data_IF_207089736133
#
_entry.id   IF_207089736133
#
_cell.length_a   1.000
_cell.length_b   1.000
_cell.length_c   1.000
_cell.angle_alpha   90.00
_cell.angle_beta   90.00
_cell.angle_gamma   90.00
#
_symmetry.space_group_name_H-M   'P 1'
#
loop_
_entity.id
_entity.type
_entity.pdbx_description
1 polymer ?
#
# COMPACT_ATOMS: atom_id res chain seq x y z
N UNK A 1 20.02 56.46 36.83
CA UNK A 1 20.26 55.23 36.84
C UNK A 1 19.27 54.24 36.15
N UNK A 2 20.02 53.65 34.63
CA UNK A 2 20.38 52.49 34.57
C UNK A 2 19.37 51.17 34.94
N UNK A 3 18.76 50.52 33.92
CA UNK A 3 18.32 49.14 33.45
C UNK A 3 17.32 48.40 34.60
N UNK A 4 16.31 48.04 33.94
CA UNK A 4 16.80 46.60 33.34
C UNK A 4 15.63 45.97 31.96
N UNK A 5 15.26 46.12 31.10
CA UNK A 5 15.40 44.99 30.00
C UNK A 5 14.16 44.28 30.36
N UNK A 6 13.09 44.33 29.53
CA UNK A 6 12.68 43.78 28.55
C UNK A 6 12.83 41.68 28.52
N UNK A 7 12.20 40.97 29.57
CA UNK A 7 12.18 39.89 29.54
C UNK A 7 11.39 39.36 27.80
N UNK A 8 12.16 38.95 27.12
CA UNK A 8 11.45 38.83 25.95
C UNK A 8 11.56 36.93 25.74
N UNK A 9 10.20 36.83 25.67
CA UNK A 9 9.11 35.67 24.80
C UNK A 9 10.40 34.79 24.30
N UNK A 10 10.98 33.75 24.74
CA UNK A 10 11.88 32.67 23.98
C UNK A 10 11.68 31.33 24.85
N UNK A 11 10.69 30.89 24.50
CA UNK A 11 10.07 29.56 24.83
C UNK A 11 9.02 28.87 23.74
N UNK A 12 9.11 29.49 22.80
CA UNK A 12 7.62 28.50 21.77
C UNK A 12 8.45 27.64 20.63
N UNK A 13 9.85 28.04 20.31
CA UNK A 13 10.00 27.37 18.89
C UNK A 13 10.71 26.01 19.08
N UNK A 14 10.55 25.04 20.67
CA UNK A 14 10.90 23.65 20.36
C UNK A 14 9.78 22.57 19.84
N UNK A 15 8.67 23.42 19.40
CA UNK A 15 7.15 22.13 19.17
C UNK A 15 7.53 21.96 17.87
N UNK A 16 8.22 22.56 16.85
CA UNK A 16 8.30 22.56 15.28
C UNK A 16 8.88 21.38 14.53
N UNK A 17 9.89 20.96 15.47
CA UNK A 17 10.56 19.79 14.63
C UNK A 17 9.76 18.15 14.53
N UNK A 18 8.35 17.99 15.03
CA UNK A 18 7.88 16.58 14.84
C UNK A 18 6.70 17.03 14.09
N UNK A 19 6.52 17.68 13.02
CA UNK A 19 5.38 17.51 12.07
C UNK A 19 5.99 17.12 10.72
N UNK A 20 5.31 15.92 10.39
CA UNK A 20 5.42 15.45 9.25
C UNK A 20 5.54 13.84 9.16
N UNK A 21 5.67 12.96 8.07
CA UNK A 21 6.17 11.69 7.96
C UNK A 21 6.94 10.92 8.14
N UNK A 22 7.40 10.11 9.36
CA UNK A 22 8.91 9.55 9.35
C UNK A 22 8.68 8.01 9.42
N UNK A 23 9.89 8.11 8.68
CA UNK A 23 10.06 6.38 8.72
C UNK A 23 9.74 5.87 9.76
N UNK A 24 9.33 5.68 11.45
CA UNK A 24 8.69 5.36 12.14
C UNK A 24 7.82 5.37 12.16
N UNK A 25 6.57 6.20 11.33
CA UNK A 25 5.47 6.46 11.41
C UNK A 25 5.47 5.82 9.27
N UNK A 26 5.85 5.35 8.99
CA UNK A 26 5.75 4.83 7.91
C UNK A 26 5.72 3.42 7.26
N UNK A 27 4.55 2.92 7.50
CA UNK A 27 4.66 1.44 7.71
C UNK A 27 5.47 0.31 6.86
N UNK A 28 5.36 0.99 5.76
CA UNK A 28 6.28 -0.18 4.95
C UNK A 28 7.96 -0.17 5.23
N UNK A 29 8.05 1.11 5.99
CA UNK A 29 9.80 0.98 6.45
C UNK A 29 9.81 0.57 7.76
N UNK A 30 8.42 -0.19 8.62
CA UNK A 30 8.85 -0.40 9.99
C UNK A 30 8.17 -2.21 10.06
N UNK A 31 7.68 -2.57 9.18
CA UNK A 31 7.04 -3.55 9.23
C UNK A 31 6.80 -4.45 7.49
N UNK A 32 7.52 -5.87 7.89
CA UNK A 32 7.48 -6.93 5.94
C UNK A 32 5.91 -6.24 5.46
N UNK A 33 5.10 -6.18 5.88
CA UNK A 33 3.89 -6.28 5.16
C UNK A 33 3.79 -4.99 4.16
N UNK A 34 3.12 -5.11 2.91
CA UNK A 34 3.11 -4.07 1.71
C UNK A 34 1.94 -2.84 2.67
N UNK A 35 1.96 -2.36 1.18
CA UNK A 35 0.73 -1.12 1.86
C UNK A 35 -0.74 -1.65 1.52
N UNK A 36 -1.40 -1.25 2.71
CA UNK A 36 -2.36 -1.55 2.63
C UNK A 36 -3.80 -0.36 1.33
N UNK A 37 -4.71 -0.80 1.36
CA UNK A 37 -5.19 -0.13 -0.14
C UNK A 37 -6.33 -1.06 -0.21
N UNK A 38 -7.88 0.20 -1.13
CA UNK A 38 -8.64 -0.26 -1.54
C UNK A 38 -8.14 -0.04 -3.47
N UNK A 39 -9.05 -1.06 -3.93
CA UNK A 39 -8.72 -1.23 -5.34
C UNK A 39 -10.25 -1.56 -5.72
N UNK A 40 -10.64 -0.40 -6.92
CA UNK A 40 -11.67 -1.21 -7.71
C UNK A 40 -11.15 -1.95 -8.91
N UNK A 41 -11.93 -2.85 -9.26
CA UNK A 41 -11.64 -3.94 -10.11
C UNK A 41 -12.92 -4.20 -10.63
N UNK A 42 -13.44 -4.46 -11.92
CA UNK A 42 -14.33 -4.62 -12.65
C UNK A 42 -16.01 -4.39 -11.34
N UNK A 43 -15.63 -3.12 -10.68
CA UNK A 43 -17.03 -2.25 -10.70
C UNK A 43 -17.21 -3.10 -8.77
N UNK A 44 -16.21 -3.97 -8.41
CA UNK A 44 -15.83 -4.36 -7.01
C UNK A 44 -14.73 -3.37 -6.38
N UNK A 45 -14.86 -3.02 -4.94
CA UNK A 45 -14.15 -2.30 -4.44
C UNK A 45 -13.57 -3.85 -3.37
N UNK A 46 -12.04 -3.72 -3.20
CA UNK A 46 -11.53 -4.50 -2.92
C UNK A 46 -10.27 -3.97 -1.70
N UNK A 47 -10.61 -3.87 -0.67
CA UNK A 47 -9.85 -3.55 0.47
C UNK A 47 -8.80 -4.63 1.07
N UNK A 48 -7.55 -4.30 1.09
CA UNK A 48 -6.53 -5.56 1.26
C UNK A 48 -5.12 -5.00 0.82
N UNK A 49 -3.92 -5.82 1.15
CA UNK A 49 -2.72 -5.77 1.43
C UNK A 49 -2.12 -5.71 -0.68
N UNK A 50 -1.06 -4.80 -0.91
CA UNK A 50 -0.59 -4.59 -1.73
C UNK A 50 1.00 -5.58 -1.92
N UNK A 51 0.38 -7.40 -2.61
CA UNK A 51 1.66 -8.05 -2.08
C UNK A 51 2.81 -7.73 -3.38
N UNK A 52 2.09 -7.67 -4.51
CA UNK A 52 3.11 -7.50 -5.59
C UNK A 52 2.55 -6.68 -6.12
N UNK A 53 3.48 -6.68 -7.57
CA UNK A 53 3.54 -5.76 -8.88
C UNK A 53 3.79 -7.12 -9.82
N UNK A 54 2.65 -7.40 -10.96
CA UNK A 54 3.03 -7.81 -11.88
C UNK A 54 2.94 -7.39 -13.38
N UNK A 55 3.73 -8.04 -14.55
CA UNK A 55 3.14 -7.08 -15.49
C UNK A 55 1.54 -7.12 -16.31
N UNK A 56 0.36 -8.56 -15.79
CA UNK A 56 -0.19 -8.51 -15.96
C UNK A 56 -1.56 -7.37 -15.29
N UNK A 57 -0.96 -6.86 -13.81
CA UNK A 57 -1.60 -6.59 -12.64
C UNK A 57 -1.24 -6.88 -11.60
N UNK A 58 -1.75 -5.91 -10.40
CA UNK A 58 -1.76 -6.13 -8.90
C UNK A 58 -2.27 -8.12 -8.50
N UNK A 59 -1.49 -8.47 -7.46
CA UNK A 59 -1.44 -9.48 -6.28
C UNK A 59 -1.78 -8.63 -5.43
N UNK A 60 -3.42 -8.65 -4.74
CA UNK A 60 -3.35 -8.09 -3.72
C UNK A 60 -3.99 -8.78 -2.27
N UNK A 61 -3.92 -9.19 -1.01
CA UNK A 61 -4.17 -9.82 -0.22
C UNK A 61 -5.88 -9.35 0.66
N UNK A 62 -6.80 -9.98 0.46
CA UNK A 62 -7.42 -9.59 1.09
C UNK A 62 -8.67 -10.42 1.99
N UNK A 63 -9.15 -9.67 3.36
CA UNK A 63 -9.98 -11.08 3.93
C UNK A 63 -11.02 -11.19 2.89
N UNK A 64 -11.57 -12.20 3.88
CA UNK A 64 -12.70 -13.39 3.15
C UNK A 64 -13.72 -12.55 3.61
N UNK A 65 -14.60 -12.33 2.77
CA UNK A 65 -16.14 -12.24 3.67
C UNK A 65 -16.69 -13.32 4.52
N UNK A 66 -17.01 -12.72 5.49
CA UNK A 66 -17.59 -13.73 6.52
C UNK A 66 -16.96 -13.97 7.95
N UNK A 67 -16.20 -12.95 8.22
CA UNK A 67 -15.92 -12.83 9.84
C UNK A 67 -14.36 -13.86 10.18
N UNK A 68 -14.07 -14.34 9.17
CA UNK A 68 -12.72 -15.26 9.42
C UNK A 68 -11.34 -14.81 9.36
N UNK A 69 -10.22 -15.58 10.15
CA UNK A 69 -8.91 -14.84 9.18
C UNK A 69 -8.58 -15.34 7.85
N UNK A 70 -9.21 -16.44 7.70
CA UNK A 70 -8.83 -16.24 5.69
C UNK A 70 -8.54 -15.19 5.08
N UNK A 71 -7.58 -15.26 4.32
CA UNK A 71 -7.33 -13.95 3.71
C UNK A 71 -7.01 -14.97 2.20
N UNK A 72 -7.40 -14.02 0.98
CA UNK A 72 -7.47 -14.66 -0.32
C UNK A 72 -6.59 -13.89 -1.15
N UNK A 73 -5.41 -14.54 -1.65
CA UNK A 73 -4.37 -13.54 -2.67
C UNK A 73 -5.56 -13.44 -3.91
N UNK A 74 -5.78 -12.55 -4.50
CA UNK A 74 -6.29 -12.08 -5.68
C UNK A 74 -5.32 -11.19 -6.84
N UNK A 75 -5.60 -11.82 -7.83
CA UNK A 75 -4.74 -10.98 -8.92
C UNK A 75 -5.62 -10.42 -9.95
N UNK A 76 -5.88 -8.60 -9.81
CA UNK A 76 -6.39 -7.95 -10.08
C UNK A 76 -5.75 -7.38 -11.77
N UNK A 77 -6.19 -8.06 -12.70
CA UNK A 77 -5.73 -7.07 -13.88
C UNK A 77 -5.92 -5.50 -14.06
N UNK A 78 -4.71 -5.46 -14.72
CA UNK A 78 -4.87 -3.84 -14.92
C UNK A 78 -6.49 -3.38 -15.74
N UNK A 79 -6.62 -4.19 -17.00
CA UNK A 79 -7.53 -3.63 -17.47
C UNK A 79 -8.77 -3.95 -16.94
N UNK A 80 -9.24 -3.94 -15.56
CA UNK A 80 -10.21 -4.28 -14.74
C UNK A 80 -10.56 -3.24 -13.80
N UNK A 81 -9.00 -2.89 -13.50
CA UNK A 81 -8.88 -1.99 -12.62
C UNK A 81 -9.50 0.00 -12.61
N UNK A 82 -10.59 0.05 -12.39
CA UNK A 82 -11.01 1.46 -12.81
C UNK A 82 -10.67 3.06 -11.45
N UNK A 83 -9.73 2.15 -10.48
CA UNK A 83 -9.04 3.37 -8.91
C UNK A 83 -8.79 2.21 -8.38
N UNK A 84 -7.36 3.04 -8.16
CA UNK A 84 -6.93 2.38 -6.68
C UNK A 84 -6.56 3.44 -5.41
N UNK A 85 -6.34 3.31 -4.43
CA UNK A 85 -5.82 4.21 -3.07
C UNK A 85 -5.23 3.51 -2.36
N UNK A 86 -3.74 3.93 -1.86
CA UNK A 86 -3.18 3.66 -0.92
C UNK A 86 -2.56 4.06 -0.23
N UNK A 87 -2.80 3.39 1.50
CA UNK A 87 -3.09 4.26 2.86
C UNK A 87 -1.35 4.88 2.70
N UNK A 88 -1.23 5.69 3.28
CA UNK A 88 0.19 6.78 3.37
C UNK A 88 0.50 7.23 2.07
N UNK A 89 0.13 6.62 1.09
CA UNK A 89 0.59 7.31 0.28
C UNK A 89 0.03 8.40 -0.67
N UNK A 90 0.86 9.74 -1.50
CA UNK A 90 0.13 10.58 -2.22
C UNK A 90 -1.35 10.25 -3.28
N UNK A 91 -2.04 10.49 -3.25
CA UNK A 91 -2.98 10.31 -4.86
C UNK A 91 -2.02 10.30 -6.26
N UNK A 92 -0.71 10.95 -6.42
CA UNK A 92 -0.41 10.53 -7.98
C UNK A 92 0.50 8.94 -8.04
N UNK A 93 0.29 8.34 -6.82
CA UNK A 93 0.92 6.95 -6.78
C UNK A 93 -0.67 5.69 -7.07
N UNK A 94 -1.89 6.06 -7.83
CA UNK A 94 -3.23 5.55 -7.80
C UNK A 94 -2.94 5.08 -9.19
N UNK A 95 -3.75 4.11 -9.28
CA UNK A 95 -3.78 2.78 -10.82
C UNK A 95 -5.18 3.72 -11.34
N UNK A 96 -5.20 4.03 -12.42
CA UNK A 96 -6.41 4.52 -12.82
C UNK A 96 -7.04 3.96 -14.44
N UNK A 97 -7.90 3.92 -15.13
CA UNK A 97 -8.23 4.03 -16.09
C UNK A 97 -7.69 2.63 -17.12
N UNK A 98 -7.99 1.51 -16.06
CA UNK A 98 -7.43 0.34 -16.77
C UNK A 98 -6.46 -0.23 -17.14
N UNK A 99 -4.89 0.73 -17.30
CA UNK A 99 -3.68 0.37 -17.85
C UNK A 99 -2.61 -0.11 -16.72
N UNK A 100 -2.11 -0.18 -17.24
CA UNK A 100 -0.48 -0.49 -16.47
C UNK A 100 -0.25 0.81 -15.81
N UNK A 101 0.02 0.78 -14.23
CA UNK A 101 0.54 2.34 -13.92
C UNK A 101 2.02 3.11 -15.02
N UNK A 102 2.28 3.85 -15.20
CA UNK A 102 3.67 4.59 -15.63
C UNK A 102 4.73 4.17 -14.62
N UNK A 103 5.76 4.24 -15.63
CA UNK A 103 7.44 3.68 -14.62
C UNK A 103 7.58 4.29 -13.22
N UNK A 104 7.78 5.62 -13.16
CA UNK A 104 7.78 6.02 -11.76
C UNK A 104 6.24 5.68 -10.94
N UNK A 105 5.34 5.54 -10.98
CA UNK A 105 4.22 5.20 -9.84
C UNK A 105 4.65 3.54 -9.76
N UNK A 106 4.59 2.78 -11.05
CA UNK A 106 4.53 1.59 -11.02
C UNK A 106 6.27 1.07 -9.86
N UNK A 107 7.36 1.77 -9.87
CA UNK A 107 8.42 1.80 -9.38
C UNK A 107 8.05 1.80 -7.41
N UNK A 108 6.93 3.31 -7.36
CA UNK A 108 6.85 3.62 -5.92
C UNK A 108 6.41 2.65 -5.62
N UNK A 109 4.97 1.76 -6.18
CA UNK A 109 4.14 1.11 -5.99
C UNK A 109 4.57 -0.81 -5.51
N UNK A 110 5.53 -0.92 -6.58
CA UNK A 110 6.62 -1.87 -5.91
C UNK A 110 7.86 -1.55 -4.60
N UNK A 111 8.57 -0.40 -4.48
CA UNK A 111 9.00 -0.57 -3.33
C UNK A 111 8.15 -0.74 -1.93
N UNK A 112 6.76 -0.07 -2.01
CA UNK A 112 5.95 0.05 -0.93
C UNK A 112 4.91 -1.80 -0.99
N UNK A 113 4.80 -2.71 -1.99
CA UNK A 113 4.76 -3.55 -2.10
C UNK A 113 5.60 -4.95 -0.83
N UNK A 114 4.85 -6.25 -0.33
CA UNK A 114 5.39 -6.97 0.29
C UNK A 114 6.81 -7.51 -0.52
N UNK A 115 6.52 -7.84 -1.45
CA UNK A 115 8.00 -8.11 -2.59
C UNK A 115 7.97 -7.69 -3.61
N UNK A 116 8.62 -6.01 -3.37
CA UNK A 116 9.38 -5.43 -4.34
C UNK A 116 10.01 -5.40 -5.54
N UNK A 117 10.79 -6.73 -5.60
CA UNK A 117 11.16 -7.31 -6.79
C UNK A 117 10.26 -8.34 -7.49
N UNK A 118 8.66 -8.16 -7.04
CA UNK A 118 7.59 -9.47 -7.68
C UNK A 118 7.50 -10.88 -6.93
N UNK A 119 7.04 -11.51 -7.15
CA UNK A 119 6.81 -12.43 -6.25
C UNK A 119 7.30 -13.91 -7.14
N UNK A 120 8.08 -14.47 -6.96
CA UNK A 120 8.97 -15.98 -7.68
C UNK A 120 7.58 -17.04 -7.48
N UNK A 121 7.79 -17.88 -8.26
CA UNK A 121 6.75 -18.87 -8.72
C UNK A 121 6.60 -19.91 -6.97
N UNK A 122 7.95 -20.36 -6.49
CA UNK A 122 7.85 -21.00 -5.77
C UNK A 122 7.61 -20.54 -4.34
N UNK A 123 7.98 -19.06 -4.14
CA UNK A 123 7.34 -18.12 -2.91
C UNK A 123 5.30 -18.11 -3.22
N UNK A 124 5.01 -17.68 -4.56
CA UNK A 124 3.64 -17.63 -4.50
C UNK A 124 2.59 -19.39 -4.09
N UNK A 125 3.36 -20.18 -4.80
CA UNK A 125 3.25 -21.23 -4.53
C UNK A 125 2.51 -21.72 -2.85
N UNK A 126 4.23 -21.17 -2.01
CA UNK A 126 3.82 -21.08 -0.87
C UNK A 126 3.30 -20.22 0.18
N UNK A 127 2.68 -19.24 -0.47
CA UNK A 127 1.97 -18.28 -0.26
C UNK A 127 0.23 -18.70 -0.32
N UNK A 128 0.04 -19.38 -1.71
CA UNK A 128 -1.30 -20.19 -1.81
C UNK A 128 -1.81 -21.22 -1.24
N UNK A 129 -1.16 -22.43 -0.77
CA UNK A 129 -0.89 -23.39 0.55
C UNK A 129 -0.81 -22.50 1.71
N UNK A 130 0.04 -22.01 1.71
CA UNK A 130 -0.31 -21.07 3.10
C UNK A 130 -1.98 -20.42 3.97
N UNK A 131 -2.40 -19.70 2.64
CA UNK A 131 -3.83 -19.66 2.62
C UNK A 131 -4.94 -20.24 1.70
N UNK A 132 -4.68 -21.57 1.91
CA UNK A 132 -5.41 -22.83 1.26
C UNK A 132 -6.27 -22.50 0.32
N UNK A 133 -5.15 -22.42 -0.66
CA UNK A 133 -5.58 -21.82 -2.16
C UNK A 133 -5.03 -22.66 -3.03
N UNK A 134 -5.22 -22.78 -4.24
CA UNK A 134 -4.95 -23.72 -5.48
C UNK A 134 -4.36 -22.59 -6.16
N UNK A 135 -5.05 -21.37 -6.01
CA UNK A 135 -4.29 -20.77 -7.08
C UNK A 135 -5.09 -19.24 -6.73
N UNK A 136 -4.14 -17.86 -7.70
CA UNK A 136 -5.05 -16.33 -7.57
C UNK A 136 -6.27 -16.28 -7.72
N UNK A 137 -7.11 -16.21 -6.72
CA UNK A 137 -8.48 -15.51 -7.16
C UNK A 137 -8.84 -14.63 -8.43
N UNK A 138 -9.50 -14.84 -9.04
CA UNK A 138 -9.94 -13.63 -10.10
C UNK A 138 -10.93 -12.59 -9.55
N UNK A 139 -10.96 -11.68 -10.70
CA UNK A 139 -12.33 -10.56 -10.97
C UNK A 139 -13.65 -11.39 -10.98
N UNK A 140 -14.60 -11.55 -10.40
CA UNK A 140 -15.68 -12.45 -10.76
C UNK A 140 -17.11 -11.15 -10.77
N UNK A 141 -17.11 -11.32 -12.47
CA UNK A 141 -18.39 -10.30 -12.69
C UNK A 141 -19.81 -11.15 -12.04
#
# INVERSE_FOLDING_TARGET
MKRTFITFLLASAAAGCSYGMTAAKFRPATDPHGVMGTVTAAGVAFYGELIALQESGLIIMTSRAGGGEERVLRLLPYSSISSSRFEQLASRFSIREGSAPPGEVREHLQLVSRFPQGISAPVLAELLKANRQTGLAGVQR
#
